data_IF_067750545009
#
_entry.id   IF_067750545009
#
_cell.length_a   1.000
_cell.length_b   1.000
_cell.length_c   1.000
_cell.angle_alpha   90.00
_cell.angle_beta   90.00
_cell.angle_gamma   90.00
#
_symmetry.space_group_name_H-M   'P 1'
#
loop_
_entity.id
_entity.type
_entity.pdbx_description
1 polymer ?
#
# COMPACT_ATOMS: atom_id res chain seq x y z
N UNK A 1 -2.41 -11.34 -16.72
CA UNK A 1 -1.93 -11.39 -15.48
C UNK A 1 -3.21 -10.61 -14.17
N UNK A 2 -3.34 -10.75 -13.51
CA UNK A 2 -4.29 -10.13 -13.05
C UNK A 2 -3.74 -8.61 -12.52
N UNK A 3 -4.32 -7.72 -12.92
CA UNK A 3 -3.78 -6.49 -12.32
C UNK A 3 -4.01 -5.98 -11.34
N UNK A 4 -4.72 -6.86 -10.64
CA UNK A 4 -4.85 -6.34 -8.85
C UNK A 4 -4.47 -7.79 -8.22
N UNK A 5 -3.99 -7.63 -7.06
CA UNK A 5 -4.51 -8.99 -6.28
C UNK A 5 -4.48 -8.55 -5.06
N UNK A 6 -4.65 -9.29 -3.81
CA UNK A 6 -4.80 -9.30 -2.75
C UNK A 6 -4.16 -10.26 -1.90
N UNK A 7 -3.17 -9.48 -0.96
CA UNK A 7 -2.30 -10.54 -0.53
C UNK A 7 -2.11 -10.00 1.05
N UNK A 8 -1.73 -10.99 1.87
CA UNK A 8 -1.05 -10.61 3.49
C UNK A 8 0.28 -9.64 3.27
N UNK A 9 0.05 -8.89 4.36
CA UNK A 9 1.20 -8.26 4.11
C UNK A 9 1.48 -7.69 5.63
N UNK A 10 2.62 -7.13 6.10
CA UNK A 10 2.91 -6.15 7.18
C UNK A 10 4.27 -4.88 6.19
N UNK A 11 3.07 -3.87 7.50
CA UNK A 11 3.78 -2.42 6.99
C UNK A 11 5.49 -2.34 7.44
N UNK A 12 6.18 -1.89 6.75
CA UNK A 12 7.65 -2.09 7.73
C UNK A 12 8.38 -0.48 7.70
N UNK A 13 7.90 0.03 6.86
CA UNK A 13 8.16 1.26 6.49
C UNK A 13 6.92 2.32 5.85
N UNK A 14 7.21 3.58 6.51
CA UNK A 14 6.14 5.08 6.03
C UNK A 14 6.45 6.00 5.62
N UNK A 15 6.27 6.57 4.54
CA UNK A 15 7.01 7.83 4.37
C UNK A 15 5.77 8.82 3.63
N UNK A 16 6.00 9.94 3.81
CA UNK A 16 5.07 10.93 3.36
C UNK A 16 4.95 11.18 1.81
N UNK A 17 4.28 11.03 0.84
CA UNK A 17 4.53 11.54 -0.21
C UNK A 17 3.70 12.04 -0.92
N UNK A 18 4.32 13.47 -1.16
CA UNK A 18 3.32 14.77 -1.38
C UNK A 18 2.69 15.51 -0.07
N UNK A 19 1.59 16.02 -0.35
CA UNK A 19 0.65 16.65 0.57
C UNK A 19 -0.17 15.03 1.28
N UNK A 20 -0.80 14.36 0.45
CA UNK A 20 -1.90 13.46 0.61
C UNK A 20 -2.04 12.25 -0.10
N UNK A 21 -0.38 11.61 -0.03
CA UNK A 21 -0.16 10.74 -0.12
C UNK A 21 1.10 10.01 0.82
N UNK A 22 0.87 9.04 0.83
CA UNK A 22 2.02 7.40 1.63
C UNK A 22 2.52 6.98 1.07
N UNK A 23 4.21 6.72 0.80
CA UNK A 23 4.55 5.93 0.12
C UNK A 23 4.56 4.92 1.53
N UNK A 24 4.31 3.35 1.33
CA UNK A 24 4.29 2.17 1.77
C UNK A 24 5.29 0.71 1.60
N UNK A 25 6.31 0.50 2.43
CA UNK A 25 6.67 -0.61 2.74
C UNK A 25 6.03 -1.75 2.98
N UNK A 26 5.63 -2.35 2.07
CA UNK A 26 5.12 -3.54 2.35
C UNK A 26 5.79 -5.34 2.43
N UNK A 27 6.18 -6.00 3.60
CA UNK A 27 6.17 -7.43 3.49
C UNK A 27 5.19 -8.59 2.62
N UNK A 28 5.30 -8.91 1.77
CA UNK A 28 4.01 -9.41 1.53
C UNK A 28 4.28 -10.98 1.29
N UNK A 29 3.58 -11.93 1.47
CA UNK A 29 3.38 -13.66 0.85
C UNK A 29 3.63 -13.35 -0.26
N UNK A 30 4.77 -14.13 -0.61
CA UNK A 30 4.58 -14.41 -1.98
C UNK A 30 5.55 -13.81 -2.61
N UNK A 31 5.62 -12.09 -2.86
CA UNK A 31 6.57 -11.53 -3.55
C UNK A 31 7.44 -10.25 -2.79
N UNK A 32 7.42 -10.96 -0.84
CA UNK A 32 8.55 -10.05 -0.80
C UNK A 32 8.31 -8.84 -0.55
N UNK A 33 9.18 -7.55 -0.82
CA UNK A 33 9.39 -6.58 -0.80
C UNK A 33 8.95 -6.02 -1.76
N UNK A 34 7.27 -4.99 -1.54
CA UNK A 34 6.59 -4.37 -2.24
C UNK A 34 6.64 -2.91 -1.89
N UNK A 35 6.93 -2.01 -2.84
CA UNK A 35 6.52 -0.61 -2.46
C UNK A 35 5.57 -0.04 -3.02
N UNK A 36 4.69 0.41 -2.23
CA UNK A 36 3.46 0.91 -3.05
C UNK A 36 2.76 2.01 -2.64
N UNK A 37 1.61 2.78 -3.08
CA UNK A 37 1.33 3.83 -2.90
C UNK A 37 -0.10 4.43 -2.47
N UNK A 38 -0.44 4.50 -1.33
CA UNK A 38 -1.78 5.10 -0.33
C UNK A 38 -2.07 6.25 -0.88
N UNK A 39 -3.04 5.91 -2.12
CA UNK A 39 -3.04 7.30 -2.17
C UNK A 39 -4.07 8.52 -1.35
N UNK A 40 -4.19 9.27 -0.57
CA UNK A 40 -5.57 9.91 0.56
C UNK A 40 -4.74 9.31 1.72
N UNK A 41 -3.61 8.28 2.05
CA UNK A 41 -3.44 8.06 3.23
C UNK A 41 -3.25 9.29 4.30
N UNK A 42 -2.92 10.63 3.88
CA UNK A 42 -2.69 11.72 5.05
C UNK A 42 -3.77 12.79 4.96
N UNK A 43 -4.48 12.21 4.20
CA UNK A 43 -5.76 13.18 4.51
C UNK A 43 -7.00 12.21 5.45
N UNK A 44 -7.35 13.33 6.61
CA UNK A 44 -7.69 13.14 7.84
C UNK A 44 -9.24 12.25 7.51
N UNK A 45 -10.01 11.94 6.58
CA UNK A 45 -11.16 11.14 6.38
C UNK A 45 -10.63 10.09 5.08
N UNK A 46 -9.46 9.83 5.47
CA UNK A 46 -9.10 9.13 4.19
C UNK A 46 -8.69 7.73 5.11
N UNK A 47 -10.03 6.34 4.49
CA UNK A 47 -9.96 5.62 5.08
C UNK A 47 -8.69 4.38 5.24
N UNK A 48 -6.99 4.75 3.93
CA UNK A 48 -6.06 3.93 4.29
C UNK A 48 -5.28 4.45 5.13
N UNK A 49 -5.42 5.81 6.36
CA UNK A 49 -4.60 6.59 6.69
C UNK A 49 -4.24 5.23 8.34
N UNK A 50 -5.31 4.98 8.97
CA UNK A 50 -5.23 4.35 10.05
C UNK A 50 -4.71 2.61 9.27
N UNK A 51 -4.59 2.14 8.39
CA UNK A 51 -4.61 0.89 7.86
C UNK A 51 -3.19 0.85 7.21
N UNK A 52 -2.30 2.43 6.69
CA UNK A 52 -1.05 1.88 6.81
C UNK A 52 -0.14 2.35 7.35
N UNK A 53 -0.54 2.46 8.65
CA UNK A 53 0.14 2.77 10.16
C UNK A 53 1.40 1.38 9.90
N UNK A 54 2.50 2.20 10.56
CA UNK A 54 3.81 1.43 10.92
C UNK A 54 3.39 0.00 11.73
N UNK A 55 4.34 -1.13 10.98
CA UNK A 55 3.75 -2.41 11.92
C UNK A 55 2.27 -2.93 12.21
N UNK A 56 1.40 -2.52 11.26
CA UNK A 56 0.12 -3.07 10.81
C UNK A 56 0.45 -4.41 9.96
N UNK A 57 -0.54 -5.22 10.26
CA UNK A 57 -0.62 -6.34 9.18
C UNK A 57 -2.07 -6.48 8.88
N UNK A 58 -2.12 -6.75 7.43
CA UNK A 58 -3.94 -7.33 6.84
C UNK A 58 -3.98 -7.41 5.29
N UNK A 59 -4.62 -7.55 5.14
CA UNK A 59 -4.29 -8.18 3.80
C UNK A 59 -4.75 -6.90 2.82
N UNK A 60 -3.61 -6.45 1.79
CA UNK A 60 -3.28 -5.20 1.15
C UNK A 60 -3.81 -5.70 -0.35
N UNK A 61 -4.91 -4.71 -0.78
CA UNK A 61 -5.19 -5.15 -2.00
C UNK A 61 -4.44 -4.09 -3.19
N UNK A 62 -3.59 -4.99 -3.85
CA UNK A 62 -2.45 -3.98 -4.68
C UNK A 62 -2.97 -3.85 -6.24
N UNK A 63 -2.79 -3.09 -6.77
CA UNK A 63 -2.65 -2.93 -8.33
C UNK A 63 -1.49 -2.05 -8.90
N UNK A 64 -1.05 -3.07 -9.32
CA UNK A 64 0.65 -2.70 -10.69
C UNK A 64 -0.01 -2.06 -11.76
N UNK A 65 0.31 -0.77 -11.93
CA UNK A 65 0.71 -0.07 -13.16
C UNK A 65 1.52 -0.42 -13.79
N UNK A 66 1.64 -1.24 -15.09
CA UNK A 66 2.79 -1.79 -15.88
C UNK A 66 3.24 -0.52 -16.70
N UNK A 67 2.66 -0.08 -16.79
CA UNK A 67 2.89 1.68 -17.72
C UNK A 67 4.52 2.30 -16.66
N UNK A 68 3.91 2.49 -15.56
CA UNK A 68 4.88 3.15 -14.79
C UNK A 68 6.28 2.40 -13.53
N UNK A 69 5.46 0.67 -13.62
CA UNK A 69 6.13 -0.53 -12.66
C UNK A 69 5.77 0.45 -11.52
N UNK A 70 4.45 0.31 -10.83
CA UNK A 70 4.63 0.78 -9.53
C UNK A 70 3.18 -0.06 -9.08
N UNK A 71 3.39 0.38 -7.66
CA UNK A 71 1.92 -0.37 -7.07
C UNK A 71 1.10 0.79 -6.18
N UNK A 72 -0.23 0.31 -6.33
CA UNK A 72 -0.78 1.26 -5.83
C UNK A 72 -1.73 0.43 -4.34
N UNK A 73 -2.17 0.82 -3.46
CA UNK A 73 -2.85 0.66 -2.65
C UNK A 73 -4.30 1.17 -2.85
N UNK A 74 -5.05 -0.38 -2.86
CA UNK A 74 -6.65 0.18 -3.53
C UNK A 74 -7.19 -0.27 -2.21
N UNK A 75 -7.14 -1.10 -1.42
CA UNK A 75 -8.20 -1.38 -0.33
C UNK A 75 -6.95 -2.19 0.83
N UNK A 76 -7.23 -1.87 2.10
CA UNK A 76 -7.24 -3.02 3.07
C UNK A 76 -8.61 -3.42 3.52
N UNK A 77 -8.34 -4.94 4.08
CA UNK A 77 -8.56 -5.96 4.95
C UNK A 77 -7.98 -6.37 6.67
#
# INVERSE_FOLDING_TARGET
MLRTETVPAFVLQTDRLGEIHRRVMLYTEGKGLVSAIAHGAEKNTGKLKSHTELFLFGRFSLYHDPVKDSFKITDVD
#
